data_IF_734959483756
#
_entry.id   IF_734959483756
#
_cell.length_a   1.000
_cell.length_b   1.000
_cell.length_c   1.000
_cell.angle_alpha   90.00
_cell.angle_beta   90.00
_cell.angle_gamma   90.00
#
_symmetry.space_group_name_H-M   'P 1'
#
loop_
_entity.id
_entity.type
_entity.pdbx_description
1 polymer ?
#
# COMPACT_ATOMS: atom_id res chain seq x y z
N UNK A 1 -15.77 12.11 1.56
CA UNK A 1 -16.40 11.36 2.41
C UNK A 1 -16.63 9.80 1.37
N UNK A 2 -16.75 8.80 2.51
CA UNK A 2 -17.30 7.32 1.23
C UNK A 2 -18.22 7.41 0.54
N UNK A 3 -18.56 7.88 -1.34
CA UNK A 3 -19.64 7.78 -1.61
C UNK A 3 -19.83 6.49 -2.11
N UNK A 4 -18.64 5.42 -1.79
CA UNK A 4 -18.74 4.58 -2.72
C UNK A 4 -20.10 3.65 -1.66
N UNK A 5 -20.50 3.80 -0.75
CA UNK A 5 -22.00 3.35 -0.26
C UNK A 5 -21.26 2.29 0.68
N UNK A 6 -20.09 1.62 0.90
CA UNK A 6 -19.75 0.78 1.84
C UNK A 6 -19.20 1.03 3.25
N UNK A 7 -19.22 0.89 4.25
CA UNK A 7 -19.18 1.19 5.41
C UNK A 7 -19.61 2.31 6.12
N UNK A 8 -19.12 2.44 7.28
CA UNK A 8 -19.08 3.59 8.47
C UNK A 8 -17.85 3.55 8.68
N UNK A 9 -16.93 4.84 7.95
CA UNK A 9 -15.78 4.69 8.13
C UNK A 9 -14.76 5.79 6.76
N UNK A 10 -14.47 6.47 7.24
CA UNK A 10 -12.82 6.81 5.88
C UNK A 10 -12.34 6.04 5.38
N UNK A 11 -12.17 5.85 4.24
CA UNK A 11 -11.53 4.53 3.71
C UNK A 11 -10.03 5.15 2.80
N UNK A 12 -8.98 4.63 3.31
CA UNK A 12 -7.53 4.40 2.99
C UNK A 12 -7.56 4.53 1.29
N UNK A 13 -7.05 5.73 0.56
CA UNK A 13 -6.79 5.60 -0.96
C UNK A 13 -5.40 5.73 -1.28
N UNK A 14 -4.91 5.29 -1.61
CA UNK A 14 -3.29 4.88 -2.70
C UNK A 14 -3.28 6.54 -3.33
N UNK A 15 -2.54 7.59 -3.64
CA UNK A 15 -2.48 8.53 -4.46
C UNK A 15 -0.96 8.90 -5.00
N UNK A 16 -1.47 8.73 -6.47
CA UNK A 16 0.04 8.56 -6.85
C UNK A 16 0.27 10.21 -7.80
N UNK A 17 0.73 11.08 -7.22
CA UNK A 17 1.46 12.67 -7.87
C UNK A 17 1.88 12.18 -9.37
N UNK A 18 1.07 13.11 -10.30
CA UNK A 18 1.16 13.24 -11.64
C UNK A 18 1.98 14.66 -11.33
N UNK A 19 3.36 14.73 -11.23
CA UNK A 19 3.99 15.97 -11.71
C UNK A 19 3.80 16.91 -12.65
N UNK A 20 3.41 16.50 -13.92
CA UNK A 20 3.54 16.68 -15.56
C UNK A 20 1.97 17.86 -15.25
N UNK A 21 0.66 16.99 -14.67
CA UNK A 21 -0.66 17.44 -14.39
C UNK A 21 -0.61 18.17 -12.93
N UNK A 22 0.31 18.59 -12.20
CA UNK A 22 0.52 19.31 -11.20
C UNK A 22 -0.90 18.23 -9.54
N UNK A 23 -1.44 17.08 -10.21
CA UNK A 23 -2.85 16.73 -9.73
C UNK A 23 -2.10 15.82 -9.53
N UNK A 24 -3.40 14.49 -8.01
CA UNK A 24 -3.15 13.58 -7.42
C UNK A 24 -4.27 12.74 -8.08
N UNK A 25 -3.61 11.40 -8.59
CA UNK A 25 -4.53 10.22 -9.39
C UNK A 25 -4.63 9.39 -8.21
N UNK A 26 -5.85 8.90 -8.12
CA UNK A 26 -6.72 8.20 -6.66
C UNK A 26 -6.26 6.80 -7.81
N UNK A 27 -5.46 5.86 -6.89
CA UNK A 27 -5.40 4.62 -7.20
C UNK A 27 -5.97 3.74 -6.30
N UNK A 28 -7.05 3.86 -5.78
CA UNK A 28 -8.39 3.12 -5.32
C UNK A 28 -7.75 2.79 -3.56
N UNK A 29 -8.81 1.96 -3.10
CA UNK A 29 -8.98 1.67 -1.62
C UNK A 29 -7.82 0.85 -1.23
N UNK A 30 -7.01 0.99 -0.17
CA UNK A 30 -6.33 -0.53 0.58
C UNK A 30 -6.86 -1.49 0.82
N UNK A 31 -7.21 -2.91 0.09
CA UNK A 31 -7.77 -3.52 0.88
C UNK A 31 -6.67 -4.61 1.12
N UNK A 32 -7.30 -5.60 1.84
CA UNK A 32 -6.36 -6.63 2.57
C UNK A 32 -6.35 -8.57 1.78
N UNK A 33 -5.48 -8.97 1.28
CA UNK A 33 -6.14 -10.04 0.37
C UNK A 33 -5.77 -11.27 1.33
N UNK A 34 -4.93 -11.27 2.38
CA UNK A 34 -5.03 -12.09 3.70
C UNK A 34 -5.51 -11.59 4.65
N UNK A 35 -7.52 -11.86 4.60
CA UNK A 35 -7.89 -11.15 6.15
C UNK A 35 -8.38 -12.05 7.27
N UNK A 36 -7.57 -13.07 7.01
CA UNK A 36 -6.79 -14.38 8.13
C UNK A 36 -5.81 -13.98 9.39
N UNK A 37 -5.03 -13.08 8.47
CA UNK A 37 -3.40 -12.89 9.22
C UNK A 37 -4.00 -12.51 10.18
N UNK A 38 -4.51 -12.27 11.07
CA UNK A 38 -5.26 -11.70 12.91
C UNK A 38 -6.31 -12.76 13.15
N UNK A 39 -6.23 -12.85 14.36
CA UNK A 39 -7.54 -13.35 14.59
C UNK A 39 -8.66 -12.15 15.91
N UNK A 40 -9.00 -11.71 15.24
CA UNK A 40 -10.07 -10.24 15.70
C UNK A 40 -10.92 -10.73 16.75
N UNK A 41 -11.59 -11.94 16.20
CA UNK A 41 -12.52 -12.24 17.37
C UNK A 41 -12.19 -13.59 17.73
N UNK A 42 -11.23 -13.77 19.06
CA UNK A 42 -10.87 -14.98 19.53
C UNK A 42 -12.11 -15.62 20.67
N UNK A 43 -11.87 -16.74 20.71
CA UNK A 43 -12.82 -17.63 21.16
C UNK A 43 -13.76 -17.28 22.82
N UNK A 44 -13.19 -16.52 23.44
CA UNK A 44 -13.39 -15.40 24.64
C UNK A 44 -14.20 -14.38 24.54
N UNK A 45 -14.49 -14.31 22.85
CA UNK A 45 -15.38 -12.85 22.63
C UNK A 45 -15.52 -11.53 22.93
N UNK A 46 -13.64 -11.69 23.05
CA UNK A 46 -13.20 -10.30 23.68
C UNK A 46 -12.19 -10.08 22.33
N UNK A 47 -12.28 -8.59 21.68
CA UNK A 47 -11.04 -8.30 20.92
C UNK A 47 -10.01 -8.08 21.23
N UNK A 48 -8.90 -8.94 20.66
CA UNK A 48 -7.41 -8.49 21.67
C UNK A 48 -7.08 -6.95 21.62
N UNK A 49 -6.35 -6.60 22.54
CA UNK A 49 -5.50 -5.12 22.91
C UNK A 49 -5.16 -5.03 21.46
N UNK A 50 -5.28 -3.99 21.31
CA UNK A 50 -4.26 -2.99 20.42
C UNK A 50 -4.85 -4.16 18.63
N UNK A 51 -6.41 -4.12 18.73
CA UNK A 51 -6.90 -4.88 17.10
C UNK A 51 -7.85 -3.79 16.57
N UNK A 52 -7.62 -2.68 16.42
CA UNK A 52 -8.71 -1.80 16.10
C UNK A 52 -8.39 -0.71 14.23
N UNK A 53 -7.48 -1.25 14.68
CA UNK A 53 -6.97 -0.55 13.05
C UNK A 53 -7.21 -1.36 11.54
N UNK A 54 -8.51 -1.96 11.78
CA UNK A 54 -9.19 -2.86 10.19
C UNK A 54 -10.56 -2.58 10.44
N UNK A 55 -11.25 -2.68 9.55
CA UNK A 55 -12.67 -2.82 9.97
C UNK A 55 -12.95 -3.78 8.43
N UNK A 56 -13.99 -4.24 8.79
CA UNK A 56 -14.77 -5.36 7.43
C UNK A 56 -15.98 -4.29 6.50
N UNK A 57 -15.79 -4.18 5.48
CA UNK A 57 -16.86 -3.32 4.79
C UNK A 57 -18.59 -4.55 4.77
N UNK A 58 -19.24 -4.02 4.26
CA UNK A 58 -20.70 -4.58 4.06
C UNK A 58 -20.37 -5.98 3.36
N UNK A 59 -19.80 -5.85 2.22
CA UNK A 59 -18.94 -6.79 0.82
C UNK A 59 -17.98 -7.69 2.14
N UNK A 60 -17.41 -8.15 3.08
CA UNK A 60 -16.49 -8.84 2.96
C UNK A 60 -15.22 -8.29 3.00
N UNK A 61 -15.13 -7.39 2.43
CA UNK A 61 -13.76 -6.53 2.45
C UNK A 61 -13.06 -5.94 4.04
N UNK A 62 -12.15 -6.48 4.15
CA UNK A 62 -11.00 -5.66 4.99
C UNK A 62 -10.16 -4.71 4.60
N UNK A 63 -10.18 -3.38 4.97
CA UNK A 63 -9.27 -2.30 4.83
C UNK A 63 -9.16 -1.82 6.24
N UNK A 64 -8.01 -1.46 6.52
CA UNK A 64 -7.13 -0.66 7.10
C UNK A 64 -8.34 0.60 7.67
N UNK A 65 -8.46 0.90 9.32
CA UNK A 65 -8.47 2.14 9.82
C UNK A 65 -7.86 2.56 10.89
N UNK A 66 -7.94 3.95 10.60
CA UNK A 66 -7.53 5.04 11.17
C UNK A 66 -6.35 5.61 11.09
N UNK A 67 -5.01 5.42 11.60
CA UNK A 67 -3.73 6.04 10.91
C UNK A 67 -2.89 5.35 10.34
N UNK A 68 -2.15 5.72 9.23
CA UNK A 68 -0.73 5.30 8.98
C UNK A 68 0.16 5.56 9.68
N UNK A 69 1.14 4.44 10.02
CA UNK A 69 2.66 5.27 10.77
C UNK A 69 3.28 5.67 9.30
N UNK A 70 3.82 4.73 8.53
CA UNK A 70 4.54 5.66 7.53
C UNK A 70 3.97 4.91 5.75
N UNK A 71 4.28 5.37 5.01
CA UNK A 71 4.27 5.04 3.63
C UNK A 71 5.67 4.71 3.12
N UNK A 72 6.29 3.08 2.38
CA UNK A 72 7.39 2.89 2.26
C UNK A 72 7.76 2.13 1.05
N UNK A 73 8.75 3.05 -0.45
CA UNK A 73 8.25 2.56 -1.63
C UNK A 73 10.68 2.53 -1.74
N UNK A 74 9.73 1.03 -2.17
CA UNK A 74 11.13 0.59 -2.32
C UNK A 74 11.86 0.57 -3.71
N UNK A 75 13.03 0.14 -3.91
CA UNK A 75 13.67 -0.06 -5.66
C UNK A 75 13.35 -0.76 -6.20
N UNK A 76 12.10 -1.82 -6.28
CA UNK A 76 12.11 -2.64 -7.15
C UNK A 76 10.13 -2.32 -7.47
N UNK A 77 9.87 -0.86 -6.73
CA UNK A 77 8.58 -0.24 -7.26
C UNK A 77 7.48 -1.30 -6.35
N UNK A 78 8.22 -1.78 -5.14
CA UNK A 78 7.19 -1.95 -4.19
C UNK A 78 6.81 -1.24 -2.91
N UNK A 79 5.46 -1.39 -2.84
CA UNK A 79 4.80 0.18 -1.69
C UNK A 79 4.72 -0.88 -0.44
N UNK A 80 4.55 -0.66 0.48
CA UNK A 80 4.58 -0.89 1.93
C UNK A 80 3.84 0.38 2.68
N UNK A 81 2.83 -0.34 3.42
CA UNK A 81 2.25 0.36 4.42
C UNK A 81 1.95 0.50 5.92
N UNK A 82 2.67 1.02 7.07
CA UNK A 82 2.47 0.22 8.34
C UNK A 82 1.19 0.89 9.06
N UNK A 83 0.06 -0.20 9.26
CA UNK A 83 -0.48 -0.03 10.25
C UNK A 83 0.11 -0.09 12.04
N UNK A 84 -0.97 0.53 12.80
CA UNK A 84 -0.30 0.17 13.88
C UNK A 84 -1.09 -1.13 14.85
N UNK A 85 -2.11 -1.27 14.28
CA UNK A 85 -2.96 -2.43 15.03
C UNK A 85 -3.96 -3.16 14.49
N UNK A 86 -3.46 -4.21 14.85
CA UNK A 86 -2.47 -4.95 15.25
C UNK A 86 -1.05 -4.17 14.38
N UNK A 87 0.23 -4.19 14.94
CA UNK A 87 1.26 -3.65 14.01
C UNK A 87 1.76 -4.41 12.91
N UNK A 88 1.53 -3.84 11.79
CA UNK A 88 1.49 -5.14 10.14
C UNK A 88 1.69 -4.23 9.28
N UNK A 89 2.72 -4.53 8.89
CA UNK A 89 3.20 -4.39 7.18
C UNK A 89 2.25 -4.64 5.96
N UNK A 90 1.93 -3.93 5.19
CA UNK A 90 0.29 -4.87 4.14
C UNK A 90 1.79 -3.91 3.21
N UNK A 91 1.78 -5.37 2.35
CA UNK A 91 2.73 -5.01 0.99
C UNK A 91 1.31 -4.68 0.00
N UNK A 92 2.07 -3.45 -0.67
CA UNK A 92 0.93 -3.51 -1.95
C UNK A 92 1.90 -3.72 -3.36
N UNK A 93 1.65 -4.64 -4.19
CA UNK A 93 2.25 -5.37 -4.90
C UNK A 93 1.42 -4.99 -6.70
N UNK A 94 0.07 -4.25 -6.86
CA UNK A 94 -0.62 -3.95 -7.51
C UNK A 94 -0.01 -2.78 -8.95
N UNK A 95 0.86 -2.07 -8.24
CA UNK A 95 1.56 -1.03 -9.03
C UNK A 95 2.89 -0.82 -9.35
N UNK A 96 3.32 -2.34 -9.37
CA UNK A 96 4.53 -2.45 -10.39
C UNK A 96 4.40 -1.85 -11.47
N UNK A 97 4.87 -0.86 -11.69
CA UNK A 97 5.62 -0.85 -13.44
C UNK A 97 6.73 -1.31 -13.35
N UNK A 98 6.89 -1.97 -14.08
CA UNK A 98 8.13 -1.97 -15.01
C UNK A 98 9.44 -1.27 -14.90
N UNK A 99 10.62 -1.21 -13.78
CA UNK A 99 11.20 -0.73 -14.16
C UNK A 99 11.53 0.60 -15.74
N UNK A 100 11.51 1.54 -15.93
CA UNK A 100 11.70 2.24 -17.11
C UNK A 100 13.23 1.50 -17.32
N UNK A 101 13.38 1.40 -18.79
CA UNK A 101 14.16 0.78 -19.10
C UNK A 101 15.96 2.31 -18.95
N UNK A 102 16.71 1.75 -17.90
CA UNK A 102 17.73 2.61 -17.96
C UNK A 102 18.12 3.53 -18.71
N UNK A 103 17.80 4.83 -18.37
CA UNK A 103 18.33 5.91 -19.20
C UNK A 103 19.09 5.87 -19.98
N UNK A 104 19.40 5.78 -22.05
CA UNK A 104 20.47 5.71 -22.49
C UNK A 104 21.73 6.59 -21.94
N UNK A 105 22.52 7.79 -21.09
CA UNK A 105 22.82 8.52 -20.52
C UNK A 105 23.65 7.25 -19.42
N UNK A 106 22.93 6.03 -18.93
CA UNK A 106 23.79 5.21 -18.07
C UNK A 106 24.32 3.90 -18.66
N UNK A 107 23.85 3.80 -19.60
CA UNK A 107 24.30 2.73 -20.75
C UNK A 107 25.63 3.40 -21.36
N UNK A 108 25.43 4.18 -22.05
CA UNK A 108 26.71 5.03 -22.16
C UNK A 108 28.21 5.09 -21.55
N UNK A 109 27.71 5.36 -19.98
CA UNK A 109 28.99 5.23 -18.92
C UNK A 109 29.63 3.63 -18.84
N UNK A 110 28.35 2.29 -18.72
CA UNK A 110 28.96 1.30 -18.90
C UNK A 110 30.14 0.78 -19.73
N UNK A 111 29.70 0.96 -20.86
CA UNK A 111 30.01 0.73 -22.28
C UNK A 111 31.69 1.38 -22.30
N UNK A 112 31.53 2.66 -21.62
CA UNK A 112 32.91 3.55 -21.85
C UNK A 112 33.98 2.71 -20.58
N UNK A 113 33.35 2.01 -19.84
CA UNK A 113 34.38 1.36 -18.62
C UNK A 113 35.17 -0.02 -19.16
N UNK A 114 34.21 -0.98 -20.37
CA UNK A 114 34.59 -2.02 -20.39
C UNK A 114 35.66 -2.34 -21.85
N UNK A 115 35.95 -0.81 -22.39
CA UNK A 115 36.97 -0.65 -23.06
C UNK A 115 38.10 -0.25 -22.82
N UNK A 116 38.23 0.06 -21.52
CA UNK A 116 39.59 0.59 -20.84
C UNK A 116 40.54 -0.74 -20.37
N UNK A 117 40.30 -1.86 -20.45
CA UNK A 117 41.24 -2.88 -20.15
C UNK A 117 42.04 -3.33 -21.50
#
# INVERSE_FOLDING_TARGET
QNTTGFGKGKLHHLCRYDSKKRRHEDLGVLAVKNPDFFDFNPANGKKPPWSHGYHTLPDGTMTPLHNHMALVATRDNTLYATIIYPFTLLKIDAYRQEPPAPAEKYLKSTHQHLNQK
#
